data_IF_506848360984
#
_entry.id   IF_506848360984
#
_cell.length_a   1.000
_cell.length_b   1.000
_cell.length_c   1.000
_cell.angle_alpha   90.00
_cell.angle_beta   90.00
_cell.angle_gamma   90.00
#
_symmetry.space_group_name_H-M   'P 1'
#
loop_
_entity.id
_entity.type
_entity.pdbx_description
1 polymer ?
#
# COMPACT_ATOMS: atom_id res chain seq x y z
N UNK A 1 4.05 12.08 28.94
CA UNK A 1 3.82 11.68 28.14
C UNK A 1 3.03 13.16 26.77
N UNK A 2 3.80 12.94 25.52
CA UNK A 2 3.88 14.26 24.81
C UNK A 2 2.22 13.91 23.87
N UNK A 3 0.93 14.51 24.02
CA UNK A 3 -0.30 14.71 23.99
C UNK A 3 -0.43 14.85 21.84
N UNK A 4 0.44 15.93 21.68
CA UNK A 4 0.40 16.34 20.41
C UNK A 4 1.05 14.66 19.87
N UNK A 5 2.04 14.10 19.94
CA UNK A 5 2.85 13.10 19.21
C UNK A 5 1.77 11.78 19.44
N UNK A 6 0.71 11.68 20.39
CA UNK A 6 0.11 10.44 20.20
C UNK A 6 -1.29 11.20 19.35
N UNK A 7 -1.68 12.10 19.09
CA UNK A 7 -2.46 12.73 18.42
C UNK A 7 -2.10 12.67 17.18
N UNK A 8 -1.07 12.55 16.59
CA UNK A 8 -0.37 13.11 15.27
C UNK A 8 -0.72 10.97 14.85
N UNK A 9 -0.05 9.89 15.83
CA UNK A 9 -0.16 9.11 15.47
C UNK A 9 -1.58 7.94 15.52
N UNK A 10 -2.34 8.86 16.34
CA UNK A 10 -3.88 8.41 16.38
C UNK A 10 -4.50 9.03 15.10
N UNK A 11 -4.56 10.29 14.11
CA UNK A 11 -5.28 10.79 13.01
C UNK A 11 -4.00 9.85 12.26
N UNK A 12 -3.20 9.61 11.99
CA UNK A 12 -1.98 8.58 11.01
C UNK A 12 -2.31 7.47 10.78
N UNK A 13 -3.31 6.54 12.07
CA UNK A 13 -3.43 5.75 12.08
C UNK A 13 -4.87 5.01 11.43
N UNK A 14 -5.76 5.91 11.91
CA UNK A 14 -7.01 6.28 11.34
C UNK A 14 -6.71 6.46 9.42
N UNK A 15 -6.22 7.27 9.56
CA UNK A 15 -5.61 7.72 7.94
C UNK A 15 -5.60 6.17 6.84
N UNK A 16 -4.44 5.45 7.39
CA UNK A 16 -4.11 4.35 6.85
C UNK A 16 -5.52 3.47 7.32
N UNK A 17 -5.94 3.00 7.59
CA UNK A 17 -6.90 2.02 8.30
C UNK A 17 -8.18 2.55 7.44
N UNK A 18 -8.76 3.73 6.91
CA UNK A 18 -9.64 4.12 6.00
C UNK A 18 -9.05 3.90 4.69
N UNK A 19 -8.20 3.97 4.16
CA UNK A 19 -7.50 3.78 3.05
C UNK A 19 -7.45 2.20 3.09
N UNK A 20 -6.83 1.25 4.09
CA UNK A 20 -6.77 -0.14 3.74
C UNK A 20 -8.51 -0.70 3.55
N UNK A 21 -9.17 -0.30 4.35
CA UNK A 21 -10.84 -1.11 4.50
C UNK A 21 -11.72 -0.35 3.04
N UNK A 22 -11.35 0.64 2.66
CA UNK A 22 -12.33 1.49 1.90
C UNK A 22 -11.41 1.42 0.16
N UNK A 23 -9.99 1.31 0.21
CA UNK A 23 -9.69 1.59 -1.33
C UNK A 23 -8.62 0.42 -1.77
N UNK A 24 -7.91 0.00 -0.88
CA UNK A 24 -6.68 -1.06 -1.12
C UNK A 24 -5.71 -1.18 -0.22
N UNK A 25 -5.53 -2.24 0.61
CA UNK A 25 -4.32 -2.86 0.95
C UNK A 25 -3.15 -2.75 0.23
N UNK A 26 -2.96 -2.93 -1.21
CA UNK A 26 -1.86 -2.60 -1.46
C UNK A 26 -1.22 -0.59 -1.00
N UNK A 27 -2.46 -0.30 -1.43
CA UNK A 27 -2.35 1.22 -1.79
C UNK A 27 -1.85 1.57 0.27
N UNK A 28 -2.94 1.31 1.21
CA UNK A 28 -2.35 1.52 2.23
C UNK A 28 -1.30 1.22 2.79
N UNK A 29 -0.78 -0.01 2.44
CA UNK A 29 1.12 -0.50 2.42
C UNK A 29 2.09 0.84 1.95
N UNK A 30 1.72 1.29 0.83
CA UNK A 30 2.31 2.25 0.29
C UNK A 30 2.14 3.65 1.38
N UNK A 31 1.25 4.06 1.26
CA UNK A 31 1.13 5.35 1.77
C UNK A 31 1.88 5.25 3.31
N UNK A 32 1.47 4.22 4.07
CA UNK A 32 2.58 4.14 5.14
C UNK A 32 3.09 4.28 5.48
N UNK A 33 3.84 3.81 4.23
CA UNK A 33 5.59 3.99 4.25
C UNK A 33 6.10 5.61 3.67
N UNK A 34 5.49 5.72 2.78
CA UNK A 34 5.38 6.87 2.15
C UNK A 34 5.64 8.01 2.84
N UNK A 35 4.75 7.97 3.65
CA UNK A 35 4.15 9.56 4.05
C UNK A 35 5.28 9.85 5.18
N UNK A 36 5.56 8.71 6.15
CA UNK A 36 7.19 8.89 7.19
C UNK A 36 8.61 9.34 6.14
N UNK A 37 8.74 8.49 5.30
CA UNK A 37 9.98 8.82 4.47
C UNK A 37 10.31 9.96 3.85
N UNK A 38 8.53 10.42 3.41
CA UNK A 38 8.50 11.89 3.02
C UNK A 38 8.83 13.18 3.82
N UNK A 39 8.52 12.50 5.17
CA UNK A 39 8.37 13.81 6.48
C UNK A 39 9.80 13.90 6.50
N UNK A 40 10.93 12.39 6.82
CA UNK A 40 12.10 12.67 6.81
C UNK A 40 13.04 13.38 6.00
N UNK A 41 12.45 13.67 4.56
CA UNK A 41 13.03 13.98 3.18
C UNK A 41 13.10 15.22 3.61
N UNK A 42 11.49 16.00 4.03
CA UNK A 42 11.34 17.27 3.67
C UNK A 42 11.63 18.34 4.90
N UNK A 43 11.92 17.56 5.71
CA UNK A 43 11.97 18.28 7.43
C UNK A 43 12.67 17.32 8.62
N UNK A 44 14.11 17.03 8.12
CA UNK A 44 15.05 16.02 8.74
C UNK A 44 15.41 16.25 10.24
N UNK A 45 15.91 17.31 10.53
CA UNK A 45 15.75 17.90 11.66
C UNK A 45 15.04 17.51 12.64
N UNK A 46 13.18 17.91 12.47
CA UNK A 46 12.00 17.84 13.19
C UNK A 46 11.67 16.48 12.90
N UNK A 47 11.85 15.80 12.00
CA UNK A 47 11.91 14.14 11.53
C UNK A 47 12.61 13.18 12.62
N UNK A 48 13.99 13.64 12.43
CA UNK A 48 15.03 13.59 14.09
C UNK A 48 14.73 13.60 15.59
N UNK A 49 14.33 14.89 15.77
CA UNK A 49 13.79 15.15 17.10
C UNK A 49 12.45 14.89 17.06
N UNK A 50 11.68 14.48 16.16
CA UNK A 50 10.34 13.57 16.89
C UNK A 50 10.33 12.32 17.00
N UNK A 51 10.96 11.43 16.50
CA UNK A 51 11.47 9.95 16.62
C UNK A 51 11.85 9.58 17.76
N UNK A 52 12.86 10.68 17.79
CA UNK A 52 13.16 10.43 19.42
C UNK A 52 13.04 11.24 20.93
N UNK A 53 11.75 11.54 20.49
CA UNK A 53 10.89 12.03 21.58
C UNK A 53 10.40 10.45 22.41
N UNK A 54 10.83 10.88 23.66
CA UNK A 54 10.30 9.44 24.85
C UNK A 54 9.03 10.14 24.94
N UNK A 55 8.25 9.03 25.08
CA UNK A 55 6.85 9.28 25.87
C UNK A 55 6.92 8.55 26.74
N UNK A 56 7.12 7.32 27.07
CA UNK A 56 7.29 6.50 28.07
C UNK A 56 8.69 5.78 28.67
N UNK A 57 8.67 5.58 30.10
CA UNK A 57 9.46 4.74 30.14
C UNK A 57 8.96 3.88 31.29
N UNK A 58 9.59 2.17 31.13
CA UNK A 58 8.67 0.97 32.14
C UNK A 58 10.02 0.17 32.31
N UNK A 59 10.63 0.07 33.53
CA UNK A 59 11.18 -0.92 33.73
C UNK A 59 12.67 -0.18 33.33
N UNK A 60 13.37 0.56 32.99
CA UNK A 60 14.32 1.65 32.65
C UNK A 60 14.87 1.61 31.05
N UNK A 61 13.39 0.85 30.68
CA UNK A 61 13.28 0.96 29.44
C UNK A 61 12.70 1.92 28.48
N UNK A 62 13.16 3.11 27.80
CA UNK A 62 12.77 4.31 27.19
C UNK A 62 12.07 3.95 26.18
N UNK A 63 10.53 4.35 25.65
CA UNK A 63 10.12 3.96 24.55
C UNK A 63 9.62 5.42 23.84
N UNK A 64 10.64 5.43 22.93
CA UNK A 64 10.86 6.61 21.92
C UNK A 64 9.29 6.68 20.96
N UNK A 65 9.33 7.64 20.06
CA UNK A 65 8.29 7.70 19.23
C UNK A 65 8.68 6.84 17.82
N UNK A 66 9.62 6.41 17.67
CA UNK A 66 10.27 5.47 16.87
C UNK A 66 9.47 4.23 17.02
N UNK A 67 9.59 3.74 18.14
CA UNK A 67 9.03 2.77 18.84
C UNK A 67 7.34 2.17 18.39
N UNK A 68 6.60 3.50 18.86
CA UNK A 68 5.07 3.54 18.51
C UNK A 68 5.18 3.25 17.06
N UNK A 69 5.71 3.78 16.35
CA UNK A 69 5.26 4.09 14.81
C UNK A 69 6.12 2.33 14.29
N UNK A 70 6.75 2.18 14.50
CA UNK A 70 7.31 0.40 14.03
C UNK A 70 6.22 -0.28 14.94
N UNK A 71 5.70 -0.08 16.11
CA UNK A 71 4.06 -0.93 16.37
C UNK A 71 3.18 -1.26 15.58
N UNK A 72 2.89 0.04 15.38
CA UNK A 72 1.26 0.34 14.26
C UNK A 72 1.82 0.08 12.64
N UNK A 73 3.32 0.02 12.33
CA UNK A 73 3.56 -0.74 11.04
C UNK A 73 3.30 -1.67 11.18
N UNK A 74 3.79 -2.78 12.08
CA UNK A 74 3.73 -3.91 12.01
C UNK A 74 2.68 -4.42 12.14
N UNK A 75 1.73 -3.75 13.39
CA UNK A 75 -0.12 -4.28 12.74
C UNK A 75 -0.73 -3.86 11.43
N UNK A 76 -0.31 -3.14 10.81
CA UNK A 76 -1.28 -3.07 9.67
C UNK A 76 -0.89 -3.88 8.90
N UNK A 77 1.47 -4.24 8.71
CA UNK A 77 1.46 -5.23 7.88
C UNK A 77 1.02 -6.72 8.26
N UNK A 78 0.64 -6.64 9.66
CA UNK A 78 -0.33 -8.63 9.64
C UNK A 78 -1.70 -8.23 9.46
N UNK A 79 -2.07 -7.15 9.52
CA UNK A 79 -3.57 -7.26 8.98
C UNK A 79 -3.63 -6.83 7.43
N UNK A 80 -2.78 -6.57 6.77
CA UNK A 80 -2.37 -6.69 5.51
C UNK A 80 -2.07 -8.31 4.66
N UNK A 81 -1.14 -8.86 5.60
CA UNK A 81 -0.76 -9.99 5.17
C UNK A 81 -2.12 -10.95 5.29
N UNK A 82 -2.37 -10.95 6.36
CA UNK A 82 -3.66 -11.63 6.87
C UNK A 82 -4.85 -11.55 5.76
N UNK A 83 -5.31 -10.44 5.12
CA UNK A 83 -6.04 -10.42 4.13
C UNK A 83 -5.62 -11.02 2.84
N UNK A 84 -4.30 -10.59 2.37
CA UNK A 84 -3.79 -11.61 1.40
C UNK A 84 -3.74 -13.10 1.63
N UNK A 85 -3.39 -13.45 2.32
CA UNK A 85 -3.89 -15.23 2.91
C UNK A 85 -4.94 -15.60 2.65
N UNK A 86 -5.97 -14.66 3.33
CA UNK A 86 -7.66 -14.90 3.61
C UNK A 86 -7.96 -14.82 2.35
N UNK A 87 -7.80 -14.16 1.16
CA UNK A 87 -8.31 -13.93 0.14
C UNK A 87 -7.89 -14.77 -1.25
N UNK A 88 -6.35 -15.39 -0.76
CA UNK A 88 -5.93 -16.92 -1.13
C UNK A 88 -6.51 -18.03 -1.33
N UNK A 89 -6.78 -17.97 0.45
CA UNK A 89 -7.73 -19.20 1.00
C UNK A 89 -8.85 -19.47 0.13
N UNK A 90 -9.73 -18.30 0.29
CA UNK A 90 -11.35 -18.23 0.35
C UNK A 90 -11.65 -18.51 -1.55
N UNK A 91 -10.65 -17.76 -2.49
CA UNK A 91 -10.58 -18.14 -3.72
C UNK A 91 -10.16 -19.30 -4.12
N UNK A 92 -9.04 -20.32 -3.33
CA UNK A 92 -9.15 -21.77 -3.63
C UNK A 92 -10.03 -22.89 -3.98
N UNK A 93 -10.98 -22.53 -3.52
CA UNK A 93 -11.82 -23.64 -3.53
C UNK A 93 -13.26 -23.06 -4.54
N UNK A 94 -13.28 -21.97 -5.00
CA UNK A 94 -14.09 -21.41 -5.98
C UNK A 94 -14.08 -22.32 -7.48
N UNK A 95 -12.80 -22.62 -7.60
CA UNK A 95 -12.62 -23.38 -8.95
C UNK A 95 -13.56 -24.86 -9.23
N UNK A 96 -14.56 -24.72 -9.85
CA UNK A 96 -15.23 -25.81 -10.00
C UNK A 96 -14.73 -26.65 -10.91
N UNK A 97 -13.72 -28.01 -10.94
CA UNK A 97 -12.89 -28.67 -11.82
C UNK A 97 -14.54 -29.71 -12.47
N UNK A 98 -15.53 -28.57 -13.21
CA UNK A 98 -16.64 -29.06 -14.37
C UNK A 98 -16.28 -28.69 -15.39
N UNK A 99 -15.25 -29.71 -16.15
CA UNK A 99 -14.98 -30.18 -17.67
C UNK A 99 -14.53 -31.16 -17.44
N UNK A 100 -15.41 -31.84 -17.81
CA UNK A 100 -15.71 -33.67 -18.80
C UNK A 100 -16.71 -34.19 -18.68
N UNK A 101 -17.94 -33.58 -19.33
CA UNK A 101 -18.73 -34.69 -19.99
C UNK A 101 -19.72 -34.04 -20.94
N UNK A 102 -20.12 -34.14 -21.98
CA UNK A 102 -20.95 -33.73 -23.07
C UNK A 102 -20.59 -32.89 -23.70
N UNK A 103 -19.40 -32.64 -25.06
CA UNK A 103 -19.54 -32.41 -26.37
C UNK A 103 -20.44 -31.45 -26.77
N UNK A 104 -20.06 -30.18 -26.68
CA UNK A 104 -20.29 -29.62 -28.24
C UNK A 104 -19.72 -28.73 -28.81
N UNK A 105 -18.77 -28.91 -29.75
CA UNK A 105 -17.22 -28.27 -30.39
C UNK A 105 -18.28 -26.88 -30.84
N UNK A 106 -17.82 -26.05 -30.49
CA UNK A 106 -17.40 -24.34 -31.02
C UNK A 106 -16.35 -23.79 -31.05
N UNK A 107 -15.16 -23.33 -31.47
CA UNK A 107 -14.11 -22.86 -31.19
C UNK A 107 -14.05 -22.01 -30.20
N UNK A 108 -12.78 -21.92 -29.30
CA UNK A 108 -12.54 -20.56 -28.56
C UNK A 108 -11.66 -19.72 -29.31
N UNK A 109 -12.09 -18.02 -28.50
CA UNK A 109 -11.55 -17.22 -28.30
C UNK A 109 -11.25 -16.63 -27.05
N UNK A 110 -10.95 -17.06 -26.15
CA UNK A 110 -10.17 -16.51 -25.06
C UNK A 110 -8.49 -16.24 -25.63
N UNK A 111 -8.22 -14.66 -25.13
CA UNK A 111 -7.18 -14.45 -24.76
C UNK A 111 -7.36 -12.94 -24.85
N UNK A 112 -7.56 -12.22 -23.14
CA UNK A 112 -7.33 -11.00 -22.55
C UNK A 112 -6.96 -10.84 -21.35
N UNK A 113 -5.56 -11.01 -21.19
CA UNK A 113 -4.76 -10.22 -19.58
C UNK A 113 -3.74 -9.91 -20.00
N UNK A 114 -3.86 -9.40 -21.64
CA UNK A 114 -2.53 -8.90 -22.42
C UNK A 114 -2.86 -6.96 -22.00
N UNK A 115 -4.33 -6.86 -22.18
CA UNK A 115 -4.71 -5.53 -22.59
C UNK A 115 -4.03 -4.47 -20.95
N UNK A 116 -4.35 -4.79 -20.07
CA UNK A 116 -3.70 -3.98 -18.84
C UNK A 116 -2.21 -3.54 -18.58
N UNK A 117 -1.60 -4.63 -18.71
CA UNK A 117 -0.16 -4.63 -19.24
C UNK A 117 0.18 -3.73 -19.88
N UNK A 118 -0.20 -3.60 -21.71
CA UNK A 118 -0.16 -2.95 -22.17
C UNK A 118 -0.41 -1.19 -21.55
N UNK A 119 -1.32 -1.01 -21.28
CA UNK A 119 -2.55 0.11 -20.44
C UNK A 119 -0.79 0.87 -19.66
N UNK A 120 -0.61 0.12 -18.49
CA UNK A 120 0.43 0.55 -17.73
C UNK A 120 1.63 0.97 -18.39
N UNK A 121 2.20 0.52 -19.11
CA UNK A 121 3.49 0.39 -19.71
C UNK A 121 3.42 1.80 -20.70
N UNK A 122 2.33 2.27 -21.55
CA UNK A 122 1.78 3.28 -22.20
C UNK A 122 1.94 4.93 -21.30
N UNK A 123 1.49 4.14 -20.20
CA UNK A 123 1.42 5.69 -19.10
C UNK A 123 2.55 6.23 -18.82
N UNK A 124 3.48 5.05 -17.97
CA UNK A 124 4.98 5.34 -18.00
C UNK A 124 5.47 6.19 -18.44
N UNK A 125 5.49 5.40 -20.23
CA UNK A 125 6.01 6.03 -20.90
C UNK A 125 6.08 7.40 -21.18
N UNK A 126 4.03 8.00 -21.27
CA UNK A 126 3.90 9.31 -21.16
C UNK A 126 4.14 10.01 -20.09
N UNK A 127 4.34 9.24 -18.93
CA UNK A 127 4.81 10.24 -17.95
C UNK A 127 6.12 10.53 -17.63
N UNK A 128 6.95 9.04 -18.80
CA UNK A 128 8.78 9.86 -18.48
C UNK A 128 9.08 10.68 -20.21
N UNK A 129 8.23 11.20 -20.54
CA UNK A 129 8.36 12.03 -21.91
C UNK A 129 7.69 13.54 -21.14
N UNK A 130 6.87 13.19 -20.74
CA UNK A 130 6.26 15.37 -20.06
C UNK A 130 7.50 15.39 -18.65
N UNK A 131 8.23 14.33 -17.89
CA UNK A 131 9.02 14.44 -17.49
C UNK A 131 10.22 14.78 -18.09
N UNK A 132 10.77 14.84 -18.93
CA UNK A 132 12.25 15.07 -20.03
C UNK A 132 11.22 16.23 -20.77
N UNK A 133 10.81 16.90 -20.79
CA UNK A 133 10.14 18.14 -21.31
C UNK A 133 10.18 17.91 -22.88
N UNK A 134 9.87 16.98 -23.31
CA UNK A 134 9.21 16.94 -24.83
C UNK A 134 7.93 17.04 -24.76
N UNK A 135 7.28 18.23 -26.21
CA UNK A 135 6.05 18.12 -25.97
C UNK A 135 4.75 16.89 -26.86
N UNK A 136 4.41 16.60 -26.39
CA UNK A 136 3.73 15.17 -27.15
C UNK A 136 2.68 15.97 -28.14
N UNK A 137 3.33 15.20 -29.34
CA UNK A 137 2.35 15.85 -30.85
C UNK A 137 1.09 14.68 -30.49
N UNK A 138 -0.13 15.41 -29.92
CA UNK A 138 -1.55 14.50 -29.93
C UNK A 138 -1.82 14.81 -31.80
N UNK A 139 -2.23 13.55 -32.09
CA UNK A 139 -2.16 13.18 -33.87
C UNK A 139 -3.71 13.19 -33.57
N UNK A 140 -4.43 14.51 -34.34
CA UNK A 140 -5.45 14.47 -34.42
C UNK A 140 -6.28 13.71 -35.82
#
# INVERSE_FOLDING_TARGET
MDIFSILLFFIYSLLILGILVFVSPLLSAFIMILIPVVFVFILPDEAAGFVSIIQFSYSGIQVFNLHILLIIWSAFIGVISYHKVLTWYLLRESAPVVKDAATAAAPSVADQPKTLIFKVKDFLQKLYKILKGEKIKLKS
#
